data_IF_603709295989
#
_entry.id   IF_603709295989
#
_cell.length_a   1.000
_cell.length_b   1.000
_cell.length_c   1.000
_cell.angle_alpha   90.00
_cell.angle_beta   90.00
_cell.angle_gamma   90.00
#
_symmetry.space_group_name_H-M   'P 1'
#
loop_
_entity.id
_entity.type
_entity.pdbx_description
1 polymer ?
#
# COMPACT_ATOMS: atom_id res chain seq x y z
N UNK A 1 12.32 -5.83 12.98
CA UNK A 1 12.68 -6.81 11.91
C UNK A 1 13.25 -7.87 12.95
N UNK A 2 12.95 -8.08 14.04
CA UNK A 2 14.04 -8.54 15.27
C UNK A 2 13.55 -10.47 15.28
N UNK A 3 13.04 -10.90 14.43
CA UNK A 3 12.96 -12.24 14.50
C UNK A 3 12.53 -13.16 13.18
N UNK A 4 13.58 -12.45 12.74
CA UNK A 4 14.01 -13.60 11.18
C UNK A 4 12.69 -13.64 10.17
N UNK A 5 11.97 -12.97 10.63
CA UNK A 5 10.15 -13.10 9.33
C UNK A 5 10.42 -12.09 8.28
N UNK A 6 10.84 -12.65 6.89
CA UNK A 6 10.76 -12.11 5.99
C UNK A 6 9.68 -11.06 5.76
N UNK A 7 10.16 -9.77 5.52
CA UNK A 7 8.65 -8.76 5.45
C UNK A 7 8.92 -7.78 3.58
N UNK A 8 7.83 -7.90 3.45
CA UNK A 8 7.38 -6.62 1.83
C UNK A 8 7.31 -5.42 2.90
N UNK A 9 7.96 -4.42 2.76
CA UNK A 9 7.66 -3.09 3.51
C UNK A 9 6.58 -2.39 2.22
N UNK A 10 5.31 -2.26 2.21
CA UNK A 10 4.91 -1.98 1.36
C UNK A 10 4.20 -0.20 1.93
N UNK A 11 5.27 1.31 1.84
CA UNK A 11 5.07 2.28 2.53
C UNK A 11 5.74 2.99 1.00
N UNK A 12 5.15 4.26 1.30
CA UNK A 12 5.58 5.33 0.75
C UNK A 12 6.99 6.04 1.28
N UNK A 13 7.85 6.05 0.85
CA UNK A 13 8.76 7.05 0.99
C UNK A 13 9.32 8.48 0.15
N UNK A 14 8.70 9.61 0.46
CA UNK A 14 8.09 10.30 1.75
C UNK A 14 6.97 9.27 2.54
N UNK A 15 6.64 9.79 3.25
CA UNK A 15 5.17 10.00 4.01
C UNK A 15 4.49 10.80 3.25
N UNK A 16 3.24 10.60 2.80
CA UNK A 16 1.86 11.55 2.36
C UNK A 16 2.15 12.48 3.00
N UNK A 17 1.99 14.29 2.26
CA UNK A 17 2.16 15.39 3.17
C UNK A 17 0.80 15.32 4.14
N UNK A 18 -0.27 14.64 3.94
CA UNK A 18 -1.19 14.91 4.46
C UNK A 18 -0.97 13.82 6.04
N UNK A 19 -0.03 13.11 6.15
CA UNK A 19 0.38 12.38 7.42
C UNK A 19 0.08 12.97 8.39
N UNK A 20 -0.31 12.34 9.45
CA UNK A 20 -0.87 13.28 10.99
C UNK A 20 -1.50 14.79 10.52
N UNK A 21 -2.13 14.67 9.74
CA UNK A 21 -3.00 15.96 9.78
C UNK A 21 -4.64 15.83 9.89
N UNK A 22 -5.32 16.82 10.07
CA UNK A 22 -6.87 16.76 9.90
C UNK A 22 -7.28 16.34 8.35
N UNK A 23 -6.12 16.65 7.45
CA UNK A 23 -6.32 16.81 5.73
C UNK A 23 -6.28 15.02 5.25
N UNK A 24 -5.57 14.22 6.48
CA UNK A 24 -6.16 12.68 6.23
C UNK A 24 -7.12 12.21 6.42
N UNK A 25 -8.28 12.72 4.80
CA UNK A 25 -9.34 12.14 4.60
C UNK A 25 -9.71 11.82 3.26
N UNK A 26 -10.80 11.05 3.12
CA UNK A 26 -11.65 10.52 2.00
C UNK A 26 -11.08 11.50 0.38
N UNK A 27 -11.55 12.69 1.11
CA UNK A 27 -11.19 13.64 -0.42
C UNK A 27 -9.64 14.01 -0.90
N UNK A 28 -8.71 13.71 0.10
CA UNK A 28 -7.37 13.77 -0.52
C UNK A 28 -6.66 12.09 -0.98
N UNK A 29 -7.68 11.23 -0.83
CA UNK A 29 -7.41 9.80 -1.73
C UNK A 29 -6.97 9.90 -2.97
N UNK A 30 -6.11 9.17 -3.84
CA UNK A 30 -6.52 9.35 -5.35
C UNK A 30 -6.90 7.77 -5.65
N UNK A 31 -8.13 8.02 -6.15
CA UNK A 31 -8.71 6.98 -6.32
C UNK A 31 -7.88 5.83 -7.77
N UNK A 32 -7.90 6.93 -8.61
CA UNK A 32 -7.06 5.89 -9.61
C UNK A 32 -5.60 5.36 -8.81
N UNK A 33 -4.93 5.63 -7.74
CA UNK A 33 -4.07 4.80 -7.32
C UNK A 33 -3.92 3.62 -6.52
N UNK A 34 -5.36 4.01 -5.92
CA UNK A 34 -5.74 2.83 -4.95
C UNK A 34 -5.89 1.63 -6.32
N UNK A 35 -6.95 1.86 -6.88
CA UNK A 35 -7.19 0.54 -8.24
C UNK A 35 -6.40 0.10 -8.64
N UNK A 36 -4.83 0.85 -8.63
CA UNK A 36 -3.50 0.34 -9.23
C UNK A 36 -3.32 -0.53 -8.60
N UNK A 37 -2.67 0.34 -7.45
CA UNK A 37 -2.47 -1.02 -6.12
C UNK A 37 -3.07 -2.43 -5.91
N UNK A 38 -5.07 -2.12 -5.90
CA UNK A 38 -5.55 -3.30 -5.82
C UNK A 38 -5.35 -4.20 -7.03
N UNK A 39 -4.85 -3.88 -8.21
CA UNK A 39 -4.97 -4.54 -9.28
C UNK A 39 -3.21 -5.72 -8.87
N UNK A 40 -2.16 -4.64 -8.30
CA UNK A 40 -1.29 -4.93 -8.48
C UNK A 40 -1.05 -6.26 -7.49
N UNK A 41 -1.67 -5.85 -5.78
CA UNK A 41 -1.81 -7.18 -5.17
C UNK A 41 -2.56 -7.91 -5.18
N UNK A 42 -3.74 -7.87 -6.19
CA UNK A 42 -4.55 -9.23 -6.20
C UNK A 42 -3.45 -10.31 -7.51
N UNK A 43 -2.83 -9.49 -8.50
CA UNK A 43 -1.74 -9.90 -9.47
C UNK A 43 -1.13 -10.92 -8.51
N UNK A 44 -0.32 -10.15 -7.48
CA UNK A 44 0.97 -10.62 -7.06
C UNK A 44 0.30 -11.83 -6.35
N UNK A 45 -1.18 -11.60 -5.79
CA UNK A 45 -1.27 -12.96 -4.59
C UNK A 45 -1.73 -14.13 -5.47
N UNK A 46 -2.53 -13.62 -5.97
CA UNK A 46 -2.86 -14.81 -7.78
C UNK A 46 -1.33 -15.58 -8.08
N UNK A 47 -0.69 -14.62 -8.64
CA UNK A 47 1.02 -15.61 -8.64
C UNK A 47 1.60 -16.67 -7.22
N UNK A 48 1.57 -15.66 -6.17
CA UNK A 48 1.94 -16.27 -5.05
C UNK A 48 1.33 -17.29 -5.03
N UNK A 49 0.18 -17.69 -4.75
CA UNK A 49 -0.61 -18.99 -4.54
C UNK A 49 -0.83 -19.54 -5.43
N UNK A 50 -0.37 -19.24 -6.51
CA UNK A 50 -0.37 -20.64 -7.92
C UNK A 50 -1.72 -20.31 -8.41
N UNK A 51 -2.77 -19.38 -8.12
CA UNK A 51 -4.07 -19.49 -9.01
C UNK A 51 -3.68 -19.14 -10.56
#
# INVERSE_FOLDING_TARGET
>A
LAAGVPVLHLITTPFPWVWHTMEDTEQNLHPPAVENLCKILAAFLAEYLWL
#
